data_IF_953223677146
#
_entry.id   IF_953223677146
#
_cell.length_a   1.000
_cell.length_b   1.000
_cell.length_c   1.000
_cell.angle_alpha   90.00
_cell.angle_beta   90.00
_cell.angle_gamma   90.00
#
_symmetry.space_group_name_H-M   'P 1'
#
loop_
_entity.id
_entity.type
_entity.pdbx_description
1 polymer ?
#
# COMPACT_ATOMS: atom_id res chain seq x y z
N UNK A 1 0.17 -26.01 -6.46
CA UNK A 1 1.01 -24.63 -5.89
C UNK A 1 1.78 -24.18 -4.92
N UNK A 2 3.24 -25.00 -5.53
CA UNK A 2 3.98 -25.30 -4.42
C UNK A 2 4.64 -24.22 -4.55
N UNK A 3 5.87 -24.00 -3.67
CA UNK A 3 6.84 -22.92 -4.31
C UNK A 3 8.36 -22.95 -5.11
N UNK A 4 8.64 -22.51 -5.56
CA UNK A 4 9.58 -22.45 -6.90
C UNK A 4 10.74 -21.37 -6.28
N UNK A 5 12.10 -22.24 -5.35
CA UNK A 5 13.02 -21.30 -5.54
C UNK A 5 13.82 -21.29 -6.64
N UNK A 6 14.86 -19.98 -6.78
CA UNK A 6 16.03 -20.01 -7.35
C UNK A 6 17.37 -20.25 -6.69
N UNK A 7 18.10 -21.23 -7.16
CA UNK A 7 19.61 -21.04 -6.04
C UNK A 7 20.61 -20.50 -6.31
N UNK A 8 20.65 -19.20 -5.52
CA UNK A 8 21.67 -17.85 -5.97
C UNK A 8 20.79 -16.72 -6.13
N UNK A 9 19.71 -17.01 -6.74
CA UNK A 9 19.07 -15.75 -7.56
C UNK A 9 18.67 -14.53 -6.72
N UNK A 10 18.99 -13.74 -7.02
CA UNK A 10 18.52 -12.45 -6.82
C UNK A 10 16.82 -11.78 -6.84
N UNK A 11 16.27 -11.38 -6.55
CA UNK A 11 14.71 -10.44 -6.25
C UNK A 11 14.86 -9.61 -7.95
N UNK A 12 15.33 -9.47 -8.46
CA UNK A 12 15.37 -8.82 -9.36
C UNK A 12 15.77 -9.52 -10.58
N UNK A 13 16.76 -10.84 -10.80
CA UNK A 13 16.74 -11.26 -11.47
C UNK A 13 15.04 -12.29 -11.56
N UNK A 14 14.88 -12.70 -10.46
CA UNK A 14 13.38 -13.16 -10.35
C UNK A 14 12.54 -12.58 -11.25
N UNK A 15 12.10 -11.12 -10.83
CA UNK A 15 11.18 -10.26 -11.11
C UNK A 15 11.00 -10.58 -12.67
N UNK A 16 12.61 -10.05 -12.97
CA UNK A 16 13.11 -9.90 -14.42
C UNK A 16 12.50 -11.46 -15.39
N UNK A 17 12.57 -12.53 -15.10
CA UNK A 17 12.33 -13.75 -15.38
C UNK A 17 10.61 -13.68 -15.14
N UNK A 18 10.17 -13.57 -13.92
CA UNK A 18 8.97 -13.51 -14.36
C UNK A 18 7.63 -12.90 -14.90
N UNK A 19 8.50 -11.28 -15.68
CA UNK A 19 7.55 -10.68 -16.18
C UNK A 19 8.22 -10.23 -17.68
N UNK A 20 8.74 -11.42 -18.10
CA UNK A 20 9.39 -11.58 -19.58
C UNK A 20 8.16 -11.98 -20.23
N UNK A 21 8.27 -11.57 -21.85
CA UNK A 21 7.59 -12.03 -22.75
C UNK A 21 7.80 -13.51 -22.97
N UNK A 22 6.88 -14.45 -23.57
CA UNK A 22 6.77 -16.01 -23.65
C UNK A 22 6.13 -16.00 -25.00
N UNK A 23 7.07 -16.72 -25.95
CA UNK A 23 6.23 -16.71 -26.87
C UNK A 23 6.88 -18.12 -27.61
N UNK A 24 5.17 -19.04 -27.75
CA UNK A 24 5.22 -20.58 -27.69
C UNK A 24 4.35 -21.02 -28.82
N UNK A 25 4.78 -22.14 -29.17
CA UNK A 25 4.00 -22.12 -30.26
C UNK A 25 2.57 -22.43 -30.81
N UNK A 26 2.03 -21.46 -30.96
CA UNK A 26 0.59 -20.97 -30.68
C UNK A 26 0.04 -19.85 -29.69
N UNK A 27 0.66 -19.21 -29.10
CA UNK A 27 0.10 -18.99 -27.91
C UNK A 27 1.27 -17.70 -27.93
N UNK A 28 1.59 -16.57 -27.57
CA UNK A 28 2.44 -15.48 -26.93
C UNK A 28 1.62 -14.79 -26.11
N UNK A 29 2.77 -14.92 -24.83
CA UNK A 29 1.88 -14.16 -23.19
C UNK A 29 3.14 -13.33 -23.42
N UNK A 30 2.39 -11.61 -23.55
CA UNK A 30 3.25 -10.33 -23.14
C UNK A 30 2.83 -9.70 -21.89
N UNK A 31 3.58 -9.19 -21.02
CA UNK A 31 3.74 -8.34 -19.63
C UNK A 31 3.34 -7.04 -20.17
N UNK A 32 1.84 -6.49 -20.20
CA UNK A 32 1.66 -4.88 -20.24
C UNK A 32 2.15 -4.46 -19.29
N UNK A 33 1.92 -4.74 -17.81
CA UNK A 33 2.21 -3.79 -16.69
C UNK A 33 2.70 -4.54 -15.44
N UNK A 34 3.70 -4.42 -14.99
CA UNK A 34 3.76 -4.94 -13.72
C UNK A 34 4.40 -3.87 -12.10
N UNK A 35 4.29 -4.78 -11.13
CA UNK A 35 4.63 -3.65 -10.08
C UNK A 35 4.82 -4.67 -8.84
N UNK A 36 5.88 -4.10 -7.95
CA UNK A 36 5.71 -4.56 -6.23
C UNK A 36 4.64 -4.18 -5.43
N UNK A 37 4.39 -4.67 -4.47
CA UNK A 37 3.71 -4.35 -3.14
C UNK A 37 4.41 -4.97 -2.37
N UNK A 38 5.67 -4.63 -1.60
CA UNK A 38 6.26 -5.24 -0.57
C UNK A 38 7.17 -6.47 -1.57
N UNK A 39 6.36 -7.77 -1.21
CA UNK A 39 7.00 -9.01 -1.09
C UNK A 39 5.71 -9.88 -2.35
N UNK A 40 5.03 -9.21 -2.88
CA UNK A 40 3.88 -9.31 -3.71
C UNK A 40 4.27 -8.71 -5.37
N UNK A 41 4.48 -9.68 -6.20
CA UNK A 41 4.74 -8.66 -7.81
C UNK A 41 3.01 -8.85 -8.33
N UNK A 42 2.81 -7.88 -9.03
CA UNK A 42 1.45 -7.91 -9.54
C UNK A 42 1.87 -7.70 -10.82
N UNK A 43 1.13 -8.25 -11.58
CA UNK A 43 1.22 -8.20 -13.15
C UNK A 43 -0.01 -8.30 -13.75
N UNK A 44 -0.28 -7.68 -15.14
CA UNK A 44 -1.30 -8.01 -15.98
C UNK A 44 -0.45 -8.51 -17.37
N UNK A 45 -1.00 -9.49 -17.42
CA UNK A 45 -1.08 -10.69 -18.81
C UNK A 45 -1.93 -10.26 -19.64
N UNK A 46 -1.35 -10.09 -20.57
CA UNK A 46 -2.44 -10.67 -22.32
C UNK A 46 -1.72 -11.57 -22.95
N UNK A 47 -2.63 -13.01 -22.88
CA UNK A 47 -2.70 -13.79 -24.02
C UNK A 47 -2.90 -13.81 -25.50
N UNK A 48 -2.11 -13.90 -26.16
CA UNK A 48 -1.91 -13.85 -27.88
C UNK A 48 -2.64 -15.11 -28.30
N UNK A 49 -3.44 -15.74 -29.06
CA UNK A 49 -3.84 -17.20 -29.61
C UNK A 49 -4.24 -16.94 -30.62
N UNK A 50 -4.23 -17.99 -31.37
CA UNK A 50 -3.53 -18.20 -32.80
C UNK A 50 -4.83 -17.01 -33.85
N UNK A 51 -4.71 -16.58 -34.92
CA UNK A 51 -5.32 -15.56 -35.38
C UNK A 51 -6.90 -15.51 -35.70
N UNK A 52 -7.63 -14.85 -35.03
CA UNK A 52 -8.93 -14.17 -34.89
C UNK A 52 -9.69 -14.80 -33.17
N UNK A 53 -8.90 -15.42 -32.49
CA UNK A 53 -9.36 -15.15 -30.88
C UNK A 53 -9.05 -14.41 -30.49
N UNK A 54 -9.62 -13.52 -29.65
CA UNK A 54 -9.39 -12.35 -29.14
C UNK A 54 -8.85 -12.52 -27.93
N UNK A 55 -8.00 -11.83 -27.63
CA UNK A 55 -6.57 -12.05 -26.70
C UNK A 55 -7.06 -11.70 -25.20
N UNK A 56 -6.83 -12.76 -24.22
CA UNK A 56 -6.83 -12.97 -23.25
C UNK A 56 -6.10 -12.16 -22.02
N UNK A 57 -7.19 -11.47 -21.47
CA UNK A 57 -6.09 -10.43 -20.09
C UNK A 57 -6.45 -11.18 -18.86
N UNK A 58 -5.41 -11.23 -17.65
CA UNK A 58 -5.43 -11.57 -16.46
C UNK A 58 -4.70 -10.84 -15.45
N UNK A 59 -4.66 -10.73 -14.16
CA UNK A 59 -4.15 -10.14 -13.03
C UNK A 59 -3.46 -11.52 -12.29
N UNK A 60 -1.87 -11.11 -12.39
CA UNK A 60 -1.50 -12.38 -11.94
C UNK A 60 -0.72 -11.59 -10.71
N UNK A 61 -0.55 -12.53 -9.81
CA UNK A 61 -0.06 -12.32 -8.21
C UNK A 61 0.80 -13.58 -7.84
N UNK A 62 2.30 -12.63 -8.22
CA UNK A 62 3.42 -13.75 -7.88
C UNK A 62 3.82 -13.77 -6.26
N UNK A 63 3.76 -14.29 -5.30
CA UNK A 63 4.54 -14.30 -3.75
C UNK A 63 5.40 -14.10 -3.88
N UNK A 64 6.60 -13.53 -3.67
CA UNK A 64 7.48 -13.87 -3.79
C UNK A 64 8.95 -14.01 -2.00
N UNK A 65 9.24 -15.08 -1.78
CA UNK A 65 10.14 -14.99 -0.76
C UNK A 65 11.37 -15.49 -1.10
N UNK A 66 12.31 -15.07 0.02
CA UNK A 66 13.70 -15.72 0.12
C UNK A 66 13.83 -17.15 0.88
N UNK A 67 14.52 -17.60 0.69
CA UNK A 67 14.49 -19.10 1.44
C UNK A 67 16.43 -19.38 1.27
N UNK A 68 16.94 -19.14 2.76
CA UNK A 68 17.69 -20.04 3.11
C UNK A 68 19.04 -20.97 2.56
N UNK A 69 17.80 -21.84 1.88
CA UNK A 69 18.51 -23.17 2.14
C UNK A 69 18.87 -23.12 0.32
N UNK A 70 18.13 -22.89 -0.17
CA UNK A 70 18.59 -22.29 -1.66
C UNK A 70 19.60 -20.62 -1.74
N UNK A 71 19.60 -20.18 -0.72
CA UNK A 71 20.45 -18.92 -0.50
C UNK A 71 19.90 -18.12 -1.69
N UNK A 72 18.93 -17.86 -2.18
CA UNK A 72 17.96 -17.38 -3.14
C UNK A 72 16.70 -17.03 -2.68
N UNK A 73 16.04 -16.12 -3.78
CA UNK A 73 14.66 -15.98 -4.21
C UNK A 73 13.65 -16.93 -5.00
N UNK A 74 12.75 -17.72 -4.71
CA UNK A 74 11.62 -18.19 -5.23
C UNK A 74 10.48 -17.06 -5.18
N UNK A 75 9.62 -17.71 -5.80
CA UNK A 75 8.22 -17.04 -6.07
C UNK A 75 6.84 -17.98 -5.66
N UNK A 76 5.53 -18.17 -5.36
CA UNK A 76 4.42 -18.79 -5.68
C UNK A 76 3.51 -17.94 -6.16
N UNK A 77 3.01 -18.53 -7.34
CA UNK A 77 2.26 -18.19 -8.64
C UNK A 77 0.75 -18.34 -8.06
N UNK A 78 0.23 -17.15 -8.19
CA UNK A 78 -1.30 -17.26 -7.70
C UNK A 78 -1.63 -16.04 -9.22
N UNK A 79 -3.13 -16.32 -9.57
CA UNK A 79 -3.64 -15.23 -10.13
C UNK A 79 -4.98 -14.73 -9.63
N UNK A 80 -5.98 -13.76 -9.83
CA UNK A 80 -7.23 -13.34 -9.54
C UNK A 80 -8.45 -14.59 -9.17
N UNK A 81 -8.71 -15.26 -10.20
CA UNK A 81 -9.32 -16.48 -9.74
C UNK A 81 -9.40 -17.09 -8.85
N UNK A 82 -8.15 -17.25 -8.17
CA UNK A 82 -7.57 -18.03 -6.62
C UNK A 82 -8.49 -17.10 -6.37
N UNK A 83 -8.73 -15.64 -5.59
CA UNK A 83 -9.05 -14.90 -4.90
C UNK A 83 -7.69 -14.68 -3.65
N UNK A 84 -7.18 -14.43 -4.21
CA UNK A 84 -5.89 -14.38 -3.36
C UNK A 84 -6.15 -13.46 -1.93
N UNK A 85 -6.15 -13.83 -0.25
CA UNK A 85 -6.39 -12.55 0.02
C UNK A 85 -5.13 -11.40 0.54
N UNK A 86 -4.74 -11.31 -0.80
CA UNK A 86 -3.95 -9.81 -0.83
C UNK A 86 -4.66 -8.52 -2.04
N UNK A 87 -5.03 -7.65 -1.07
CA UNK A 87 -5.45 -6.59 -1.72
C UNK A 87 -4.85 -5.12 -1.84
N UNK A 88 -3.60 -5.65 -2.07
CA UNK A 88 -2.22 -4.39 -2.64
C UNK A 88 -2.38 -4.60 -4.23
N UNK A 89 -3.74 -4.70 -5.06
CA UNK A 89 -3.14 -4.40 -6.51
C UNK A 89 -3.29 -3.34 -6.89
N UNK A 90 -3.02 -2.66 -7.80
CA UNK A 90 -3.49 -1.41 -8.15
C UNK A 90 -4.44 -1.39 -9.03
N UNK A 91 -5.30 -0.48 -8.68
CA UNK A 91 -6.85 0.25 -9.26
C UNK A 91 -6.70 0.25 -10.89
N UNK A 92 -5.44 0.45 -11.19
CA UNK A 92 -5.63 0.51 -12.82
C UNK A 92 -5.44 -0.64 -13.56
N UNK A 93 -5.24 -1.88 -12.60
CA UNK A 93 -4.97 -2.58 -13.24
C UNK A 93 -6.53 -3.80 -13.07
N UNK A 94 -7.22 -3.10 -12.58
CA UNK A 94 -8.63 -3.72 -12.28
C UNK A 94 -9.21 -3.39 -13.77
N UNK A 95 -8.93 -1.65 -14.33
CA UNK A 95 -9.27 -1.49 -15.32
C UNK A 95 -9.19 -2.14 -16.92
N UNK A 96 -7.85 -2.35 -16.87
CA UNK A 96 -7.15 -3.33 -17.91
C UNK A 96 -7.90 -4.47 -18.15
N UNK A 97 -8.04 -5.15 -17.74
CA UNK A 97 -8.82 -6.73 -17.37
C UNK A 97 -10.14 -6.65 -17.03
N UNK A 98 -10.26 -7.89 -17.62
CA UNK A 98 -12.07 -8.21 -17.80
C UNK A 98 -12.70 -9.00 -15.88
N UNK A 99 -13.51 -7.95 -15.43
CA UNK A 99 -13.48 -8.82 -14.07
C UNK A 99 -14.23 -10.17 -14.05
N UNK A 100 -13.22 -11.10 -13.48
CA UNK A 100 -13.10 -12.41 -12.85
C UNK A 100 -13.71 -12.81 -11.17
N UNK A 101 -12.98 -11.87 -11.11
CA UNK A 101 -13.51 -11.90 -9.37
C UNK A 101 -14.20 -11.10 -8.45
N UNK A 102 -15.27 -10.48 -8.89
CA UNK A 102 -15.78 -9.48 -8.45
C UNK A 102 -15.57 -8.86 -6.45
N UNK A 103 -15.93 -10.25 -5.78
CA UNK A 103 -15.70 -10.14 -4.26
C UNK A 103 -13.85 -9.59 -3.98
N UNK A 104 -13.49 -9.91 -4.54
CA UNK A 104 -12.30 -9.77 -4.47
C UNK A 104 -11.73 -8.03 -4.95
N UNK A 105 -12.22 -7.84 -5.83
CA UNK A 105 -11.72 -6.62 -6.67
C UNK A 105 -12.42 -5.52 -5.50
N UNK A 106 -13.93 -5.79 -5.40
CA UNK A 106 -13.99 -4.83 -3.63
C UNK A 106 -13.52 -4.51 -2.59
N UNK A 107 -12.19 -5.88 -2.25
CA UNK A 107 -11.56 -6.00 -1.25
C UNK A 107 -10.54 -4.82 -1.50
N UNK A 108 -10.05 -5.03 -2.61
CA UNK A 108 -9.09 -4.64 -3.15
C UNK A 108 -9.21 -2.46 -2.90
N UNK A 109 -10.86 -2.37 -3.62
CA UNK A 109 -11.18 -0.98 -3.66
C UNK A 109 -11.06 -0.43 -1.72
N UNK A 110 -11.75 -1.49 -1.34
CA UNK A 110 -12.02 -1.28 -0.06
C UNK A 110 -10.14 -0.72 1.08
N UNK A 111 -9.28 -1.91 0.53
CA UNK A 111 -8.35 -1.89 1.11
C UNK A 111 -7.29 -0.17 0.27
N UNK A 112 -7.89 -0.01 -0.63
CA UNK A 112 -7.14 1.27 -1.22
C UNK A 112 -8.08 2.22 -0.65
N UNK A 113 -9.19 2.54 -0.40
CA UNK A 113 -9.93 3.69 0.11
C UNK A 113 -9.69 3.68 1.91
N UNK A 114 -9.22 2.68 2.27
CA UNK A 114 -9.05 2.49 3.81
C UNK A 114 -7.50 3.26 3.90
N UNK A 115 -6.50 2.77 2.81
CA UNK A 115 -4.94 2.97 3.49
C UNK A 115 -5.28 4.43 2.84
N UNK A 116 -5.78 5.25 1.58
CA UNK A 116 -5.79 6.16 1.24
C UNK A 116 -6.29 7.32 2.36
N UNK A 117 -7.13 6.98 3.38
CA UNK A 117 -8.03 7.77 4.71
C UNK A 117 -6.81 8.15 5.65
N UNK A 118 -5.94 6.50 5.52
CA UNK A 118 -4.98 6.80 6.76
C UNK A 118 -3.45 7.59 5.73
N UNK A 119 -3.57 7.57 4.78
CA UNK A 119 -2.26 8.76 4.30
C UNK A 119 -2.65 10.09 4.09
N UNK A 120 -4.24 10.24 4.11
CA UNK A 120 -4.75 11.78 3.83
C UNK A 120 -5.34 12.35 5.35
N UNK A 121 -4.60 11.51 6.58
CA UNK A 121 -5.03 12.46 7.73
C UNK A 121 -4.50 13.94 7.30
N UNK A 122 -5.67 14.76 7.60
CA UNK A 122 -5.09 16.41 7.29
C UNK A 122 -4.23 17.10 8.60
N UNK A 123 -3.05 16.79 9.01
CA UNK A 123 -2.63 17.34 9.57
C UNK A 123 -1.81 18.25 9.71
N UNK A 124 -2.19 19.78 10.56
CA UNK A 124 -1.32 20.97 10.82
C UNK A 124 -0.40 21.00 11.64
N UNK A 125 0.50 21.83 11.66
CA UNK A 125 1.29 21.93 12.48
C UNK A 125 0.60 23.01 14.03
N UNK A 126 0.87 22.13 14.91
CA UNK A 126 0.16 22.97 16.41
C UNK A 126 -0.90 21.97 16.60
N UNK A 127 -1.35 20.78 15.54
CA UNK A 127 -2.49 19.91 15.68
C UNK A 127 -2.05 19.11 17.16
N UNK A 128 -3.28 18.90 18.07
CA UNK A 128 -2.53 17.60 19.14
C UNK A 128 -3.47 16.25 18.89
N UNK A 129 -2.16 15.65 18.31
CA UNK A 129 -2.94 14.19 18.65
C UNK A 129 -3.17 13.25 19.72
N UNK A 130 -4.34 12.67 19.70
CA UNK A 130 -4.43 11.03 20.87
C UNK A 130 -4.19 10.16 19.74
N UNK A 131 -3.35 9.26 20.53
CA UNK A 131 -2.66 7.86 19.62
C UNK A 131 -3.07 6.71 20.50
N UNK A 132 -3.52 5.66 20.18
CA UNK A 132 -3.76 4.27 20.77
C UNK A 132 -2.63 3.28 20.28
N UNK A 133 -2.44 2.58 20.97
CA UNK A 133 -1.18 0.76 20.37
C UNK A 133 0.05 1.60 20.29
N UNK A 134 0.31 2.99 20.77
CA UNK A 134 2.29 3.16 20.81
C UNK A 134 2.22 3.57 22.36
N UNK A 135 3.50 3.52 22.13
CA UNK A 135 4.50 4.08 23.36
C UNK A 135 3.79 5.48 23.73
N UNK A 136 4.02 6.32 22.70
CA UNK A 136 3.22 7.80 23.06
C UNK A 136 2.26 7.88 23.13
N UNK A 137 1.07 8.52 23.90
CA UNK A 137 -0.23 8.77 23.95
C UNK A 137 -0.99 9.92 23.69
N UNK A 138 -0.03 11.13 23.55
CA UNK A 138 -0.09 12.43 22.91
C UNK A 138 0.74 12.91 22.24
N UNK A 139 1.03 13.62 21.04
CA UNK A 139 1.87 14.08 20.35
C UNK A 139 1.44 15.57 19.65
N UNK A 140 1.87 16.38 19.76
CA UNK A 140 1.76 17.92 19.11
C UNK A 140 2.55 17.83 17.81
N UNK A 141 1.75 18.09 16.48
CA UNK A 141 2.41 18.26 15.03
C UNK A 141 3.21 19.80 15.38
N UNK A 142 4.71 19.06 14.92
CA UNK A 142 5.23 20.20 15.10
C UNK A 142 5.91 20.87 13.14
N UNK A 143 6.04 19.83 12.66
CA UNK A 143 6.23 20.31 10.91
C UNK A 143 5.96 19.04 10.55
N UNK A 144 5.78 19.34 8.92
CA UNK A 144 5.98 18.17 7.63
C UNK A 144 7.48 18.35 7.14
N UNK A 145 7.92 17.19 6.99
CA UNK A 145 9.58 16.49 6.70
C UNK A 145 9.21 15.68 5.66
N UNK A 146 9.57 15.83 4.34
CA UNK A 146 8.63 15.50 3.20
C UNK A 146 7.40 14.80 3.00
N UNK A 147 7.29 13.46 3.07
CA UNK A 147 6.03 12.26 3.25
C UNK A 147 6.29 12.25 4.75
N UNK A 148 6.39 12.50 6.01
CA UNK A 148 6.59 12.45 7.25
C UNK A 148 6.06 13.82 7.93
N UNK A 149 5.43 13.30 9.18
CA UNK A 149 5.43 14.51 10.18
C UNK A 149 6.43 14.25 11.35
N UNK A 150 6.33 15.40 11.72
CA UNK A 150 7.71 15.39 12.81
C UNK A 150 6.67 16.05 14.38
N UNK A 151 6.24 15.19 14.74
CA UNK A 151 5.62 15.52 16.50
C UNK A 151 6.49 15.24 17.78
N UNK A 152 5.97 16.04 18.38
CA UNK A 152 6.49 16.11 20.25
C UNK A 152 5.66 15.29 21.29
N UNK A 153 6.17 15.09 22.07
CA UNK A 153 5.69 14.48 23.33
C UNK A 153 6.74 14.30 24.25
N UNK A 154 6.50 14.75 25.50
CA UNK A 154 6.73 14.97 26.24
C UNK A 154 8.44 15.44 26.46
N UNK A 155 8.53 16.51 25.36
CA UNK A 155 10.01 16.93 25.52
C UNK A 155 10.60 16.32 24.09
N UNK A 156 10.27 15.35 23.35
CA UNK A 156 11.38 14.68 22.68
C UNK A 156 10.46 14.78 21.09
N UNK A 157 11.00 14.96 20.14
CA UNK A 157 10.95 14.85 18.67
C UNK A 157 10.54 13.57 18.29
N UNK A 158 9.38 13.13 17.63
CA UNK A 158 9.23 11.79 16.81
C UNK A 158 8.92 11.50 15.84
N UNK A 159 9.45 10.90 14.38
CA UNK A 159 9.37 10.99 13.37
C UNK A 159 7.85 10.14 13.04
N UNK A 160 7.10 10.59 12.36
CA UNK A 160 5.81 10.11 12.28
C UNK A 160 5.32 9.89 11.20
N UNK A 161 5.58 8.91 10.39
CA UNK A 161 4.70 8.57 8.99
C UNK A 161 3.65 8.20 9.02
N UNK A 162 2.96 8.48 7.49
CA UNK A 162 1.63 8.53 7.55
C UNK A 162 1.35 6.98 8.03
N UNK A 163 1.96 6.04 7.56
CA UNK A 163 1.61 4.43 7.81
C UNK A 163 1.07 4.72 9.66
N UNK A 164 1.02 5.67 10.51
CA UNK A 164 0.86 5.57 11.68
C UNK A 164 -0.25 6.28 12.00
N UNK A 165 -0.78 7.04 11.23
CA UNK A 165 -2.21 7.81 10.93
C UNK A 165 -3.39 7.15 11.55
N UNK A 166 -3.38 5.57 11.53
CA UNK A 166 -3.94 4.56 11.48
C UNK A 166 -4.15 4.27 13.52
N UNK A 167 -3.32 4.76 14.14
CA UNK A 167 -3.25 5.02 15.79
C UNK A 167 -4.11 6.30 16.54
N UNK A 168 -4.65 7.52 15.33
CA UNK A 168 -4.86 8.57 15.48
C UNK A 168 -5.98 8.31 16.05
N UNK A 169 -6.68 8.44 17.22
CA UNK A 169 -8.44 8.50 17.64
C UNK A 169 -8.94 9.83 17.80
N UNK A 170 -7.92 10.62 18.15
CA UNK A 170 -8.79 12.03 18.03
C UNK A 170 -7.34 12.91 17.52
N UNK A 171 -7.77 13.98 16.99
CA UNK A 171 -7.02 15.17 16.70
C UNK A 171 -7.64 16.48 17.26
N UNK A 172 -7.01 17.43 17.62
CA UNK A 172 -7.71 19.04 18.07
C UNK A 172 -6.91 19.49 17.48
N UNK A 173 -7.43 20.59 16.78
CA UNK A 173 -7.12 21.55 15.70
C UNK A 173 -5.94 22.76 16.87
N UNK A 174 -4.70 23.41 16.41
CA UNK A 174 -4.76 24.53 17.25
C UNK A 174 -6.05 25.48 17.35
N UNK A 175 -6.51 25.36 15.78
CA UNK A 175 -7.04 26.71 15.38
C UNK A 175 -8.50 27.09 16.34
N UNK A 176 -8.51 26.03 17.11
CA UNK A 176 -9.88 25.68 18.29
C UNK A 176 -9.60 26.43 19.56
N UNK A 177 -8.39 27.03 19.70
CA UNK A 177 -8.34 28.14 20.89
C UNK A 177 -8.03 29.16 20.36
N UNK A 178 -9.15 30.36 20.22
CA UNK A 178 -9.58 31.61 20.19
C UNK A 178 -9.28 32.15 21.72
N UNK A 179 -8.69 33.10 21.64
CA UNK A 179 -8.12 33.66 22.91
C UNK A 179 -9.58 33.94 23.62
N UNK A 180 -9.50 33.27 24.92
CA UNK A 180 -10.35 33.99 25.98
C UNK A 180 -9.65 34.80 26.54
N UNK A 181 -9.92 35.98 26.00
CA UNK A 181 -10.08 37.14 26.59
C UNK A 181 -10.72 37.06 27.99
N UNK A 182 -10.06 36.64 29.11
CA UNK A 182 -10.47 37.16 29.98
C UNK A 182 -11.02 38.39 30.82
N UNK A 183 -12.26 39.05 30.38
CA UNK A 183 -12.28 40.04 30.77
C UNK A 183 -12.52 40.25 32.35
N UNK A 184 -11.25 40.64 33.32
CA UNK A 184 -11.09 40.92 34.46
C UNK A 184 -11.67 42.68 34.70
N UNK A 185 -12.38 42.39 35.29
CA UNK A 185 -12.64 43.53 36.65
C UNK A 185 -12.75 45.03 35.89
N UNK A 186 -13.54 45.50 36.26
CA UNK A 186 -13.73 47.28 36.45
C UNK A 186 -15.17 47.79 37.36
N UNK A 187 -15.21 47.34 38.78
CA UNK A 187 -16.12 48.40 39.25
C UNK A 187 -14.97 49.32 40.72
N UNK A 188 -14.64 49.81 41.21
CA UNK A 188 -15.32 50.84 41.65
C UNK A 188 -16.07 51.94 41.77
N UNK A 189 -16.75 52.09 42.53
CA UNK A 189 -17.55 53.58 43.18
C UNK A 189 -18.24 54.84 42.58
#
# INVERSE_FOLDING_TARGET
MGWLFGHGQTRAQLIARLTGDEAHDGFTRRCLRHCTSGNVLWTVWEIERAAGVAPMRFIGCDLLAWDKTCAGWGYKDMCEEMEPLYYSCPLAYLDMVPPVAPAWREQVRAWHTARSRAHSCPLAPGDVLTLSGLSIKEAVVVSRHHRSWIVESGGRLFRFPPRLFRHIVAQRSADACGPQHGADASTPS
#
